data_IF_320396125702
#
_entry.id   IF_320396125702
#
_cell.length_a   1.000
_cell.length_b   1.000
_cell.length_c   1.000
_cell.angle_alpha   90.00
_cell.angle_beta   90.00
_cell.angle_gamma   90.00
#
_symmetry.space_group_name_H-M   'P 1'
#
loop_
_entity.id
_entity.type
_entity.pdbx_description
1 polymer ?
#
# COMPACT_ATOMS: atom_id res chain seq x y z
N UNK A 1 -23.32 -34.84 51.24
CA UNK A 1 -24.45 -35.20 50.17
C UNK A 1 -24.05 -33.48 49.55
N UNK A 2 -22.45 -33.03 49.51
CA UNK A 2 -21.62 -32.18 48.28
C UNK A 2 -21.11 -32.22 47.35
N UNK A 3 -20.32 -33.64 46.85
CA UNK A 3 -19.87 -33.50 46.08
C UNK A 3 -19.67 -33.86 44.41
N UNK A 4 -20.98 -33.55 43.79
CA UNK A 4 -21.25 -33.56 42.15
C UNK A 4 -21.68 -32.67 41.78
N UNK A 5 -21.81 -31.22 42.29
CA UNK A 5 -21.86 -30.56 41.62
C UNK A 5 -20.16 -29.17 40.78
N UNK A 6 -19.35 -29.65 41.64
CA UNK A 6 -18.23 -28.90 41.03
C UNK A 6 -17.25 -29.59 39.73
N UNK A 7 -17.31 -31.00 39.35
CA UNK A 7 -16.72 -31.48 38.20
C UNK A 7 -17.62 -30.98 37.04
N UNK A 8 -19.00 -30.10 37.06
CA UNK A 8 -19.33 -30.75 35.71
C UNK A 8 -18.98 -29.28 35.27
N UNK A 9 -19.20 -28.20 35.86
CA UNK A 9 -18.75 -26.65 35.38
C UNK A 9 -17.54 -26.57 34.73
N UNK A 10 -16.39 -27.27 35.37
CA UNK A 10 -14.94 -27.45 35.13
C UNK A 10 -14.57 -27.68 33.19
N UNK A 11 -15.35 -29.07 33.41
CA UNK A 11 -15.60 -29.14 31.94
C UNK A 11 -16.51 -27.97 30.73
N UNK A 12 -16.96 -28.01 30.83
CA UNK A 12 -17.66 -26.92 30.43
C UNK A 12 -17.01 -25.49 29.90
N UNK A 13 -16.33 -24.73 30.86
CA UNK A 13 -15.42 -23.84 30.52
C UNK A 13 -14.14 -24.54 29.69
N UNK A 14 -13.90 -26.02 29.47
CA UNK A 14 -12.60 -25.84 28.99
C UNK A 14 -13.25 -26.73 27.63
N UNK A 15 -14.13 -26.94 27.58
CA UNK A 15 -14.64 -27.31 25.72
C UNK A 15 -15.12 -25.78 25.36
N UNK A 16 -15.76 -24.64 25.81
CA UNK A 16 -15.99 -23.36 25.59
C UNK A 16 -14.31 -22.73 25.10
N UNK A 17 -13.59 -23.33 25.69
CA UNK A 17 -12.18 -22.20 25.41
C UNK A 17 -11.68 -23.28 24.12
N UNK A 18 -11.83 -24.30 24.11
CA UNK A 18 -11.19 -25.11 22.78
C UNK A 18 -12.30 -24.99 21.81
N UNK A 19 -13.17 -24.84 21.64
CA UNK A 19 -14.19 -24.11 20.62
C UNK A 19 -14.23 -23.23 20.17
N UNK A 20 -13.62 -22.20 20.99
CA UNK A 20 -13.51 -21.15 20.68
C UNK A 20 -11.79 -20.77 20.05
N UNK A 21 -10.70 -21.58 20.19
CA UNK A 21 -9.60 -21.64 19.79
C UNK A 21 -9.55 -22.19 18.20
N UNK A 22 -10.46 -23.39 18.44
CA UNK A 22 -10.62 -24.11 16.94
C UNK A 22 -11.11 -23.32 15.98
N UNK A 23 -12.20 -22.04 15.81
CA UNK A 23 -13.34 -21.56 15.24
C UNK A 23 -12.07 -20.46 14.61
N UNK A 24 -11.73 -19.67 15.76
CA UNK A 24 -10.34 -18.68 15.49
C UNK A 24 -9.52 -19.05 14.35
N UNK A 25 -8.92 -20.14 14.75
CA UNK A 25 -7.98 -21.24 14.21
C UNK A 25 -8.47 -20.96 12.33
N UNK A 26 -9.85 -21.89 12.62
CA UNK A 26 -10.42 -22.08 11.19
C UNK A 26 -11.14 -20.91 10.25
N UNK A 27 -11.33 -20.17 11.19
CA UNK A 27 -11.57 -18.69 10.75
C UNK A 27 -10.39 -17.55 10.27
N UNK A 28 -9.14 -17.68 10.83
CA UNK A 28 -7.92 -17.02 10.32
C UNK A 28 -7.53 -17.72 9.26
N UNK A 29 -7.52 -19.19 9.02
CA UNK A 29 -6.94 -19.91 8.22
C UNK A 29 -8.23 -19.98 7.08
N UNK A 30 -9.06 -19.67 6.73
CA UNK A 30 -10.03 -19.80 5.63
C UNK A 30 -10.07 -17.97 5.12
N UNK A 31 -10.11 -17.23 6.24
CA UNK A 31 -9.44 -15.77 5.80
C UNK A 31 -8.09 -15.56 5.41
N UNK A 32 -7.43 -15.79 5.85
CA UNK A 32 -5.80 -15.98 5.16
C UNK A 32 -6.07 -16.87 3.60
N UNK A 33 -6.54 -17.97 3.45
CA UNK A 33 -6.72 -18.51 2.15
C UNK A 33 -7.57 -17.39 1.16
N UNK A 34 -8.40 -17.06 2.13
CA UNK A 34 -9.40 -16.51 0.95
C UNK A 34 -8.86 -15.17 0.20
N UNK A 35 -8.22 -14.31 1.50
CA UNK A 35 -7.53 -12.69 1.45
C UNK A 35 -6.32 -12.73 0.12
N UNK A 36 -5.97 -13.95 0.44
CA UNK A 36 -4.20 -14.14 0.16
C UNK A 36 -4.39 -15.00 -1.13
N UNK A 37 -4.81 -15.78 -1.53
CA UNK A 37 -4.65 -16.92 -2.33
C UNK A 37 -5.84 -16.21 -3.66
N UNK A 38 -6.91 -15.84 -3.63
CA UNK A 38 -8.10 -15.23 -4.51
C UNK A 38 -7.41 -13.82 -4.68
N UNK A 39 -6.73 -13.41 -4.04
CA UNK A 39 -5.98 -11.55 -4.77
C UNK A 39 -6.61 -10.71 -4.25
N UNK A 40 -7.34 -10.83 -3.57
CA UNK A 40 -7.71 -9.72 -3.24
C UNK A 40 -7.41 -8.64 -2.26
N UNK A 41 -6.90 -8.97 -1.29
CA UNK A 41 -5.60 -8.21 -0.99
C UNK A 41 -5.06 -6.70 -2.15
N UNK A 42 -4.59 -7.86 -2.66
CA UNK A 42 -4.01 -6.88 -4.01
C UNK A 42 -4.94 -5.93 -4.94
N UNK A 43 -6.49 -6.11 -4.85
CA UNK A 43 -7.24 -5.40 -5.97
C UNK A 43 -7.55 -4.32 -4.31
N UNK A 44 -7.73 -4.78 -3.20
CA UNK A 44 -7.99 -3.74 -2.17
C UNK A 44 -6.49 -2.71 -2.22
N UNK A 45 -5.79 -2.84 -2.10
CA UNK A 45 -4.34 -2.19 -2.17
C UNK A 45 -3.84 -1.44 -3.25
N UNK A 46 -4.52 -1.74 -4.42
CA UNK A 46 -4.66 -1.71 -5.98
C UNK A 46 -5.56 -0.33 -5.85
N UNK A 47 -6.86 -0.94 -5.64
CA UNK A 47 -7.60 0.63 -5.42
C UNK A 47 -7.56 2.15 -4.27
N UNK A 48 -6.68 1.68 -3.33
CA UNK A 48 -6.51 2.49 -2.61
C UNK A 48 -5.05 3.45 -2.90
N UNK A 49 -4.40 2.59 -3.46
CA UNK A 49 -3.40 3.05 -4.31
C UNK A 49 -3.28 3.76 -5.94
N UNK A 50 -4.60 3.46 -6.08
CA UNK A 50 -4.95 4.36 -7.60
C UNK A 50 -5.73 5.65 -7.14
N UNK A 51 -6.44 5.87 -5.99
CA UNK A 51 -6.45 6.99 -5.23
C UNK A 51 -5.74 8.22 -4.34
N UNK A 52 -4.25 7.74 -4.46
CA UNK A 52 -3.53 7.83 -3.71
C UNK A 52 -3.07 8.88 -4.72
N UNK A 53 -3.10 10.20 -4.53
CA UNK A 53 -2.43 11.73 -5.33
C UNK A 53 -1.70 11.83 -3.76
N UNK A 54 -0.57 12.78 -4.41
CA UNK A 54 0.74 13.45 -3.28
C UNK A 54 0.62 14.94 -3.79
N UNK A 55 0.60 16.16 -3.37
CA UNK A 55 0.86 17.12 -3.44
C UNK A 55 -0.39 18.13 -4.70
N UNK A 56 -1.15 17.36 -4.36
CA UNK A 56 -2.75 17.47 -5.15
C UNK A 56 -2.57 16.81 -6.54
N UNK A 57 -2.06 16.42 -6.97
CA UNK A 57 -1.50 16.00 -8.54
C UNK A 57 -0.43 15.10 -8.99
N UNK A 58 0.28 14.86 -8.50
CA UNK A 58 1.19 13.29 -8.51
C UNK A 58 0.67 12.12 -7.67
N UNK A 59 0.69 10.99 -8.78
CA UNK A 59 0.17 10.10 -8.24
C UNK A 59 1.07 8.53 -8.91
N UNK A 60 2.68 8.58 -7.92
CA UNK A 60 3.03 7.98 -7.89
C UNK A 60 3.11 6.46 -7.50
N UNK A 61 2.01 6.27 -6.96
CA UNK A 61 1.84 5.05 -6.27
C UNK A 61 1.02 3.52 -7.41
N UNK A 62 0.30 4.52 -7.59
CA UNK A 62 -0.23 3.39 -8.83
C UNK A 62 0.09 2.52 -10.00
N UNK A 63 0.99 3.38 -10.62
CA UNK A 63 1.92 2.72 -11.43
C UNK A 63 3.18 2.13 -11.24
N UNK A 64 3.58 2.17 -9.81
CA UNK A 64 4.82 1.37 -9.11
C UNK A 64 4.01 0.23 -8.26
N UNK A 65 2.62 -0.09 -8.00
CA UNK A 65 2.13 -1.29 -7.77
C UNK A 65 1.97 -2.13 -8.84
N UNK A 66 1.67 -1.40 -9.60
CA UNK A 66 1.03 -2.63 -11.07
C UNK A 66 2.33 -3.31 -11.49
N UNK A 67 3.41 -2.01 -11.71
CA UNK A 67 4.78 -2.55 -11.96
C UNK A 67 5.55 -4.19 -11.17
N UNK A 68 5.16 -3.59 -10.04
CA UNK A 68 5.77 -4.72 -8.89
C UNK A 68 4.92 -6.14 -8.66
N UNK A 69 3.62 -5.54 -9.61
CA UNK A 69 2.59 -6.87 -8.98
C UNK A 69 2.97 -7.59 -11.14
N UNK A 70 2.76 -6.73 -11.73
CA UNK A 70 2.96 -7.50 -13.06
C UNK A 70 4.76 -8.13 -12.91
N UNK A 71 5.78 -7.75 -12.62
CA UNK A 71 6.82 -8.71 -12.36
C UNK A 71 6.76 -10.18 -11.99
N UNK A 72 6.34 -10.43 -10.82
CA UNK A 72 5.84 -11.07 -9.68
C UNK A 72 4.71 -12.11 -9.70
N UNK A 73 3.70 -11.21 -10.49
CA UNK A 73 2.14 -12.21 -10.46
C UNK A 73 1.54 -11.49 -11.77
N UNK A 74 1.84 -11.72 -12.69
CA UNK A 74 1.24 -11.09 -14.23
C UNK A 74 -0.14 -11.88 -14.21
N UNK A 75 -0.63 -12.99 -13.61
CA UNK A 75 -1.72 -13.35 -13.70
C UNK A 75 -2.94 -12.49 -12.85
N UNK A 76 -2.44 -12.04 -11.83
CA UNK A 76 -3.17 -11.05 -10.85
C UNK A 76 -3.22 -9.57 -11.45
N UNK A 77 -2.46 -8.92 -12.60
CA UNK A 77 -1.96 -7.67 -12.65
C UNK A 77 -3.34 -7.49 -13.23
N UNK A 78 -3.67 -7.63 -13.99
CA UNK A 78 -5.32 -7.11 -14.71
C UNK A 78 -6.52 -6.98 -13.45
N UNK A 79 -6.33 -7.58 -12.60
CA UNK A 79 -7.85 -7.30 -11.56
C UNK A 79 -6.62 -5.97 -10.40
N UNK A 80 -5.58 -6.19 -11.01
CA UNK A 80 -4.81 -4.77 -10.19
C UNK A 80 -4.95 -3.39 -11.10
N UNK A 81 -4.89 -3.56 -12.31
CA UNK A 81 -5.16 -2.27 -13.09
C UNK A 81 -7.01 -1.69 -13.12
N UNK A 82 -7.97 -2.81 -13.13
CA UNK A 82 -9.15 -2.81 -13.03
C UNK A 82 -9.45 -2.05 -11.18
N UNK A 83 -8.66 -2.32 -10.22
CA UNK A 83 -8.72 -1.80 -8.98
C UNK A 83 -8.68 -0.59 -9.50
N UNK A 84 -7.01 -0.18 -9.92
CA UNK A 84 -6.19 1.07 -9.23
C UNK A 84 -7.42 2.32 -10.22
N UNK A 85 -7.89 1.94 -11.39
CA UNK A 85 -8.54 2.61 -12.35
C UNK A 85 -9.91 2.71 -11.68
N UNK A 86 -10.51 1.97 -10.85
CA UNK A 86 -11.54 2.38 -10.27
C UNK A 86 -11.57 3.30 -9.06
N UNK A 87 -10.24 2.91 -8.25
CA UNK A 87 -9.78 3.46 -7.60
C UNK A 87 -9.70 5.26 -7.46
N UNK A 88 -8.73 5.48 -8.76
CA UNK A 88 -8.68 6.81 -9.41
C UNK A 88 -10.18 7.75 -9.79
N UNK A 89 -10.81 6.55 -10.64
CA UNK A 89 -12.28 7.52 -10.59
C UNK A 89 -12.95 7.56 -9.69
N UNK A 90 -12.85 6.85 -8.08
CA UNK A 90 -13.07 7.43 -7.49
C UNK A 90 -12.98 8.72 -6.52
N UNK A 91 -11.76 9.35 -6.99
CA UNK A 91 -10.99 10.38 -6.62
C UNK A 91 -11.43 11.87 -7.72
N UNK A 92 -11.34 11.48 -8.77
CA UNK A 92 -11.76 12.38 -9.79
C UNK A 92 -12.04 11.88 -11.57
N UNK A 93 -12.54 12.18 -12.24
CA UNK A 93 -12.88 11.24 -13.51
C UNK A 93 -11.49 12.10 -14.46
N UNK A 94 -11.20 12.88 -14.61
CA UNK A 94 -9.66 13.10 -14.97
C UNK A 94 -8.27 12.21 -14.63
N UNK A 95 -8.27 12.30 -13.06
CA UNK A 95 -7.21 11.27 -12.40
C UNK A 95 -7.14 10.13 -13.20
N UNK A 96 -8.36 9.34 -13.42
CA UNK A 96 -8.82 8.22 -13.90
C UNK A 96 -8.68 7.83 -15.03
N UNK A 97 -8.69 9.04 -16.06
CA UNK A 97 -8.34 8.85 -16.97
C UNK A 97 -6.44 8.65 -17.46
N UNK A 98 -5.96 9.96 -16.68
CA UNK A 98 -4.44 9.28 -16.51
C UNK A 98 -4.07 8.29 -16.12
N UNK A 99 -4.31 7.63 -14.89
CA UNK A 99 -3.73 6.70 -14.51
C UNK A 99 -4.15 4.96 -15.93
N UNK A 100 -5.19 5.31 -15.82
CA UNK A 100 -5.38 4.58 -17.18
C UNK A 100 -4.57 4.19 -18.26
N UNK A 101 -4.40 5.46 -18.86
CA UNK A 101 -3.26 5.73 -20.05
C UNK A 101 -2.22 5.68 -19.29
N UNK A 102 -1.81 6.30 -18.07
CA UNK A 102 0.00 5.33 -17.73
C UNK A 102 -0.09 4.21 -18.03
N UNK A 103 -1.03 3.37 -17.08
CA UNK A 103 -0.99 2.00 -16.82
C UNK A 103 -1.05 1.18 -18.42
N UNK A 104 -1.99 1.78 -19.57
CA UNK A 104 -1.62 1.31 -20.95
C UNK A 104 -0.36 1.59 -21.47
N UNK A 105 0.68 2.43 -21.32
CA UNK A 105 2.48 2.45 -22.24
C UNK A 105 2.83 1.86 -21.28
N UNK A 106 2.75 1.30 -19.73
CA UNK A 106 3.70 0.69 -19.28
C UNK A 106 3.45 -0.72 -19.57
N UNK A 107 2.64 -1.44 -19.55
CA UNK A 107 2.06 -2.56 -19.83
C UNK A 107 2.34 -2.80 -21.81
N UNK A 108 2.51 -1.49 -22.34
CA UNK A 108 2.82 -1.70 -23.80
C UNK A 108 4.66 -2.20 -23.88
N UNK A 109 5.46 -1.04 -22.51
CA UNK A 109 6.97 -1.23 -22.54
C UNK A 109 7.23 -2.44 -21.40
N UNK A 110 6.68 -2.95 -21.36
CA UNK A 110 6.33 -3.96 -20.44
C UNK A 110 6.49 -5.62 -21.27
N UNK A 111 5.71 -5.36 -21.62
CA UNK A 111 5.59 -5.96 -22.69
C UNK A 111 6.24 -6.34 -23.76
N UNK A 112 7.43 -5.34 -24.78
CA UNK A 112 8.25 -5.09 -25.18
C UNK A 112 9.50 -5.58 -24.51
N UNK A 113 9.37 -5.04 -23.17
CA UNK A 113 10.94 -5.43 -22.60
C UNK A 113 10.98 -6.71 -22.20
N UNK A 114 9.84 -8.00 -22.16
CA UNK A 114 9.50 -8.71 -21.32
C UNK A 114 10.23 -10.04 -21.78
N UNK A 115 11.47 -9.85 -22.83
CA UNK A 115 12.38 -10.99 -23.03
C UNK A 115 13.72 -10.35 -22.62
N UNK A 116 13.91 -9.46 -22.09
CA UNK A 116 15.35 -9.15 -21.27
C UNK A 116 16.10 -9.55 -20.48
N UNK A 117 16.93 -10.15 -20.27
CA UNK A 117 17.49 -10.16 -19.02
C UNK A 117 17.80 -9.24 -18.36
N UNK A 118 17.93 -9.70 -16.87
CA UNK A 118 17.51 -8.53 -16.03
C UNK A 118 16.03 -7.99 -15.45
N UNK A 119 15.53 -8.44 -15.76
CA UNK A 119 14.05 -7.26 -15.58
C UNK A 119 14.12 -6.78 -14.55
N UNK A 120 14.52 -7.16 -13.19
CA UNK A 120 14.22 -6.17 -12.07
C UNK A 120 15.32 -4.94 -11.90
N UNK A 121 16.22 -4.94 -12.84
CA UNK A 121 17.13 -3.54 -12.32
C UNK A 121 16.44 -2.71 -14.18
N UNK A 122 15.58 -3.19 -15.09
CA UNK A 122 15.19 -2.43 -15.78
C UNK A 122 13.67 -1.79 -15.53
N UNK A 123 13.14 -2.43 -14.75
CA UNK A 123 11.39 -2.10 -14.71
C UNK A 123 11.33 -1.03 -14.03
N UNK A 124 12.56 -0.37 -12.93
CA UNK A 124 12.64 0.91 -12.38
C UNK A 124 12.37 2.36 -13.58
N UNK A 125 13.14 2.16 -15.07
CA UNK A 125 13.48 2.59 -15.78
C UNK A 125 12.47 2.85 -16.50
N UNK A 126 11.87 1.69 -17.23
CA UNK A 126 10.49 1.05 -17.43
C UNK A 126 9.30 1.90 -17.00
N UNK A 127 9.21 1.96 -15.38
CA UNK A 127 8.05 2.72 -14.81
C UNK A 127 8.40 4.23 -14.93
N UNK A 128 9.57 4.86 -14.87
CA UNK A 128 10.29 6.25 -14.70
C UNK A 128 9.64 6.53 -16.21
N UNK A 129 10.38 5.79 -17.60
CA UNK A 129 9.77 6.59 -19.01
C UNK A 129 8.02 6.42 -18.88
N UNK A 130 7.73 5.21 -18.81
CA UNK A 130 6.46 5.56 -18.79
C UNK A 130 5.70 6.37 -18.24
N UNK A 131 6.00 6.26 -16.69
CA UNK A 131 4.98 7.92 -16.06
C UNK A 131 5.53 8.81 -16.69
N UNK A 132 6.78 8.85 -17.08
CA UNK A 132 7.08 10.77 -17.57
C UNK A 132 6.22 11.18 -18.92
N UNK A 133 6.09 9.87 -20.14
CA UNK A 133 5.65 9.40 -21.41
C UNK A 133 4.39 10.30 -21.14
N UNK A 134 3.68 9.46 -20.19
CA UNK A 134 1.77 9.62 -19.84
C UNK A 134 1.69 10.96 -19.08
N UNK A 135 2.46 11.50 -18.25
CA UNK A 135 1.97 12.59 -17.73
C UNK A 135 2.62 13.92 -19.17
N UNK A 136 3.54 13.95 -19.74
CA UNK A 136 3.55 14.46 -20.65
C UNK A 136 3.33 14.76 -21.86
N UNK A 137 2.19 13.66 -22.36
CA UNK A 137 0.99 13.36 -22.91
C UNK A 137 -0.36 14.06 -22.41
N UNK A 138 -0.60 14.04 -21.09
CA UNK A 138 -1.68 14.74 -20.89
C UNK A 138 -1.35 16.15 -20.34
N UNK A 139 -0.40 16.22 -20.11
CA UNK A 139 -0.35 18.16 -19.95
C UNK A 139 -0.37 18.57 -21.42
N UNK A 140 0.14 18.01 -22.58
CA UNK A 140 0.39 18.29 -23.94
C UNK A 140 -1.28 18.77 -24.42
N UNK A 141 -1.98 17.95 -23.72
CA UNK A 141 -3.44 17.99 -23.65
C UNK A 141 -4.20 19.17 -23.78
N UNK A 142 -3.89 19.42 -22.51
CA UNK A 142 -4.69 20.42 -21.79
C UNK A 142 -3.82 21.69 -21.89
N UNK A 143 -2.66 22.31 -22.41
CA UNK A 143 -1.86 23.24 -22.58
C UNK A 143 -0.56 23.45 -22.54
N UNK A 144 -0.02 24.50 -22.59
CA UNK A 144 1.06 24.92 -22.58
C UNK A 144 2.47 24.46 -21.44
N UNK A 145 3.27 24.04 -21.64
CA UNK A 145 4.19 23.12 -20.91
C UNK A 145 4.68 24.54 -20.08
N UNK A 146 4.53 24.48 -18.83
CA UNK A 146 5.17 25.19 -17.57
C UNK A 146 6.49 24.87 -17.28
N UNK A 147 7.48 25.22 -16.91
CA UNK A 147 9.05 24.98 -16.27
C UNK A 147 8.24 24.12 -14.93
N UNK A 148 6.89 24.52 -14.43
CA UNK A 148 6.39 24.17 -13.35
C UNK A 148 6.16 22.23 -13.42
N UNK A 149 5.15 22.51 -14.96
CA UNK A 149 4.66 20.78 -14.87
C UNK A 149 5.96 20.13 -15.01
N UNK A 150 7.02 21.11 -16.03
CA UNK A 150 8.09 19.90 -16.04
C UNK A 150 8.68 19.53 -14.42
N UNK A 151 9.30 19.97 -14.04
CA UNK A 151 9.50 19.75 -12.73
C UNK A 151 8.09 18.65 -11.91
N UNK A 152 7.50 18.85 -11.57
CA UNK A 152 6.72 17.89 -11.63
C UNK A 152 6.28 16.22 -12.37
N UNK A 153 6.53 16.24 -13.57
CA UNK A 153 6.51 15.51 -14.78
C UNK A 153 7.85 14.52 -13.62
N UNK A 154 8.77 15.46 -13.55
CA UNK A 154 10.08 14.50 -13.52
C UNK A 154 10.32 13.98 -11.97
N UNK A 155 9.53 14.60 -10.89
CA UNK A 155 9.31 14.33 -9.87
C UNK A 155 8.21 12.74 -9.52
N UNK A 156 7.38 12.94 -10.53
CA UNK A 156 6.55 11.89 -10.26
C UNK A 156 6.87 10.91 -10.93
N UNK A 157 8.21 10.74 -11.53
CA UNK A 157 9.00 9.60 -13.07
C UNK A 157 10.05 9.10 -11.83
N UNK A 158 10.39 9.89 -10.82
CA UNK A 158 11.30 9.33 -9.96
C UNK A 158 10.83 8.81 -8.76
N UNK A 159 10.12 9.32 -8.28
CA UNK A 159 8.97 8.47 -7.12
C UNK A 159 8.83 7.21 -7.41
N UNK A 160 8.17 7.19 -8.52
CA UNK A 160 7.53 6.05 -9.01
C UNK A 160 8.44 4.78 -9.22
N UNK A 161 10.13 5.56 -9.96
CA UNK A 161 10.60 4.24 -10.13
C UNK A 161 11.19 3.81 -8.68
N UNK A 162 11.33 5.04 -7.97
CA UNK A 162 11.90 4.40 -6.46
C UNK A 162 10.86 3.54 -5.61
N UNK A 163 9.72 4.05 -6.00
CA UNK A 163 8.53 3.12 -5.20
C UNK A 163 8.73 1.89 -5.39
N UNK A 164 8.54 1.78 -6.76
CA UNK A 164 8.53 0.23 -7.47
C UNK A 164 9.58 -0.41 -6.71
N UNK A 165 10.78 -0.49 -6.48
CA UNK A 165 11.89 -1.24 -5.75
C UNK A 165 11.29 -1.22 -4.62
N UNK A 166 10.61 -0.17 -3.89
CA UNK A 166 9.86 -0.95 -2.59
C UNK A 166 8.54 -1.78 -2.27
N UNK A 167 7.95 -1.69 -3.40
CA UNK A 167 7.14 -2.61 -3.53
C UNK A 167 7.06 -3.95 -3.95
N UNK A 168 8.68 -4.09 -5.36
CA UNK A 168 8.87 -5.59 -5.40
C UNK A 168 9.23 -6.47 -4.14
N UNK A 169 9.81 -5.93 -3.23
CA UNK A 169 9.89 -6.24 -1.97
C UNK A 169 8.66 -6.65 -1.04
N UNK A 170 7.89 -5.61 -0.99
CA UNK A 170 6.99 -5.93 0.14
C UNK A 170 5.84 -6.71 -0.62
N UNK A 171 5.61 -6.92 -2.11
CA UNK A 171 4.43 -7.95 -2.59
C UNK A 171 4.71 -9.26 -1.91
N UNK A 172 5.90 -9.80 -2.53
CA UNK A 172 6.09 -11.55 -2.10
C UNK A 172 5.68 -11.28 -0.27
N UNK A 173 6.14 -10.20 0.73
CA UNK A 173 5.59 -10.64 2.14
C UNK A 173 4.18 -10.69 2.57
N UNK A 174 3.16 -10.55 1.47
CA UNK A 174 2.09 -10.41 1.00
C UNK A 174 1.50 -11.62 0.64
N UNK A 175 2.38 -12.42 0.59
CA UNK A 175 2.29 -14.15 -0.21
C UNK A 175 2.40 -14.92 0.80
N UNK A 176 1.59 -16.07 1.06
CA UNK A 176 1.33 -17.56 1.78
C UNK A 176 2.38 -18.18 1.97
N UNK A 177 2.99 -18.30 0.55
CA UNK A 177 4.18 -19.25 -0.04
C UNK A 177 5.52 -19.52 0.50
N UNK A 178 5.72 -18.01 1.36
CA UNK A 178 7.00 -17.68 1.66
C UNK A 178 7.16 -16.81 3.13
N UNK A 179 6.44 -17.85 3.92
CA UNK A 179 6.39 -17.20 5.48
C UNK A 179 7.85 -17.60 6.13
N UNK A 180 9.04 -16.39 5.45
CA UNK A 180 10.16 -17.01 6.90
C UNK A 180 9.98 -16.59 7.57
N UNK A 181 10.57 -17.08 9.23
CA UNK A 181 10.32 -17.10 10.47
C UNK A 181 11.03 -15.49 10.99
N UNK A 182 12.18 -15.18 10.26
CA UNK A 182 12.72 -13.82 10.75
C UNK A 182 12.84 -12.90 9.64
N UNK A 183 11.82 -11.56 9.21
CA UNK A 183 12.06 -10.65 7.97
C UNK A 183 13.10 -9.90 8.82
N UNK A 184 13.61 -9.52 7.24
CA UNK A 184 14.70 -8.70 7.76
C UNK A 184 14.47 -7.25 8.26
N UNK A 185 15.47 -6.31 8.34
CA UNK A 185 15.06 -5.00 8.93
C UNK A 185 14.24 -4.37 7.68
N UNK A 186 15.09 -4.88 6.61
CA UNK A 186 14.81 -3.63 5.17
C UNK A 186 13.37 -4.26 4.61
N UNK A 187 13.12 -5.58 5.26
CA UNK A 187 11.62 -5.96 4.80
C UNK A 187 10.50 -5.28 5.37
N UNK A 188 10.96 -4.98 6.73
CA UNK A 188 9.96 -4.17 7.58
C UNK A 188 9.52 -2.69 7.37
N UNK A 189 10.88 -2.06 6.45
CA UNK A 189 11.29 -0.71 6.07
C UNK A 189 10.21 -0.86 4.83
N UNK A 190 10.34 -1.29 3.87
CA UNK A 190 9.36 -1.60 3.07
C UNK A 190 7.67 -2.16 3.21
N UNK A 191 7.74 -2.68 3.79
CA UNK A 191 6.58 -3.03 4.54
C UNK A 191 5.23 -1.83 5.45
N UNK A 192 6.74 -1.07 5.75
CA UNK A 192 6.20 -0.03 6.75
C UNK A 192 5.68 1.21 5.36
N UNK A 193 6.42 1.50 4.44
CA UNK A 193 6.13 2.36 2.78
C UNK A 193 4.41 2.01 2.62
N UNK A 194 5.01 0.86 1.87
CA UNK A 194 3.35 0.29 1.31
C UNK A 194 2.34 0.48 2.27
N UNK A 195 2.32 0.25 3.75
CA UNK A 195 1.03 0.72 4.16
C UNK A 195 0.74 2.50 4.68
N UNK A 196 1.98 2.91 4.74
CA UNK A 196 1.83 4.38 4.36
C UNK A 196 1.47 4.44 2.91
N UNK A 197 1.35 4.21 1.68
CA UNK A 197 1.30 4.56 0.93
C UNK A 197 -0.07 4.06 0.18
N UNK A 198 -0.45 2.88 1.42
CA UNK A 198 -2.02 2.64 1.24
C UNK A 198 -3.12 3.79 1.88
N UNK A 199 -2.28 4.27 3.14
CA UNK A 199 -3.02 4.72 4.13
C UNK A 199 -3.48 6.69 3.52
N UNK A 200 -2.30 6.73 2.30
CA UNK A 200 -2.15 8.06 1.49
C UNK A 200 -4.10 7.93 0.57
N UNK A 201 -4.08 6.54 -0.14
CA UNK A 201 -5.29 6.03 -0.46
C UNK A 201 -6.54 6.56 0.09
N UNK A 202 -6.28 6.92 1.28
CA UNK A 202 -8.05 7.05 2.11
C UNK A 202 -7.92 8.34 2.75
N UNK A 203 -6.81 9.44 2.30
CA UNK A 203 -7.28 10.84 2.18
C UNK A 203 -8.65 11.29 1.29
N UNK A 204 -9.28 12.24 2.12
CA UNK A 204 -10.27 12.62 2.03
C UNK A 204 -11.63 11.76 2.51
N UNK A 205 -11.37 10.94 3.26
CA UNK A 205 -12.36 10.36 4.03
C UNK A 205 -12.67 11.16 5.19
N UNK A 206 -13.29 11.72 5.60
CA UNK A 206 -13.93 12.62 6.62
C UNK A 206 -15.40 11.65 7.31
N UNK A 207 -15.07 11.32 8.42
CA UNK A 207 -16.27 11.04 9.43
C UNK A 207 -16.31 11.97 10.43
N UNK A 208 -17.47 12.60 10.36
CA UNK A 208 -17.87 13.90 11.64
C UNK A 208 -16.92 14.56 11.86
N UNK A 209 -16.07 15.41 10.89
CA UNK A 209 -14.56 16.24 10.49
C UNK A 209 -13.28 15.34 11.26
N UNK A 210 -13.98 14.24 11.48
CA UNK A 210 -12.48 13.75 11.68
C UNK A 210 -11.91 12.85 10.62
N UNK A 211 -10.25 12.88 9.86
CA UNK A 211 -9.75 12.29 8.51
C UNK A 211 -9.50 10.98 9.05
N UNK A 212 -10.12 10.19 8.29
CA UNK A 212 -9.94 8.44 8.68
C UNK A 212 -8.44 8.18 8.35
N UNK A 213 -7.76 8.84 7.75
CA UNK A 213 -6.41 8.33 7.43
C UNK A 213 -5.39 8.64 8.51
N UNK A 214 -5.49 9.55 9.40
CA UNK A 214 -5.16 10.29 10.62
C UNK A 214 -5.42 9.40 11.87
N UNK A 215 -6.56 8.92 12.12
CA UNK A 215 -6.85 7.43 13.18
C UNK A 215 -6.26 6.58 12.30
N UNK A 216 -6.39 6.06 11.28
CA UNK A 216 -5.57 4.64 10.44
C UNK A 216 -3.91 4.87 11.01
N UNK A 217 -3.61 5.91 10.40
CA UNK A 217 -2.16 6.14 10.78
C UNK A 217 -1.61 6.03 12.36
N UNK A 218 -2.44 6.36 13.15
CA UNK A 218 -2.11 6.40 14.28
C UNK A 218 -2.30 4.99 14.97
N UNK A 219 -3.22 4.29 15.03
CA UNK A 219 -3.57 3.03 15.27
C UNK A 219 -2.07 1.90 14.30
N UNK A 220 -2.00 2.50 13.12
CA UNK A 220 -0.88 1.11 12.78
C UNK A 220 0.43 1.72 13.29
N UNK A 221 0.53 2.61 13.75
CA UNK A 221 1.96 2.91 14.14
C UNK A 221 2.08 2.37 16.00
N UNK A 222 0.98 2.82 16.72
CA UNK A 222 0.44 1.85 18.19
C UNK A 222 0.76 0.29 17.64
N UNK A 223 0.17 -0.57 16.67
CA UNK A 223 0.35 -1.75 16.34
C UNK A 223 1.31 -2.45 15.86
N UNK A 224 1.99 -1.36 15.05
CA UNK A 224 3.56 -2.13 14.93
C UNK A 224 4.69 -1.69 16.17
N UNK A 225 4.68 -0.74 16.76
CA UNK A 225 5.11 -0.60 18.09
C UNK A 225 4.88 -1.44 19.20
N UNK A 226 3.65 -2.09 18.90
CA UNK A 226 3.44 -3.15 19.86
C UNK A 226 4.10 -4.43 19.71
N UNK A 227 4.32 -4.86 18.58
CA UNK A 227 4.35 -6.26 18.21
C UNK A 227 6.29 -6.04 17.68
N UNK A 228 6.55 -4.74 17.34
CA UNK A 228 8.05 -4.63 16.83
C UNK A 228 8.83 -3.70 17.97
N UNK A 229 8.20 -3.33 19.14
CA UNK A 229 9.00 -2.40 20.07
C UNK A 229 9.40 -1.08 19.65
N UNK A 230 9.33 0.03 20.91
CA UNK A 230 9.63 1.33 20.31
C UNK A 230 10.21 1.81 19.35
N UNK A 231 11.64 1.24 19.08
CA UNK A 231 12.42 1.52 17.73
C UNK A 231 11.41 1.15 16.42
N UNK A 232 11.20 -0.01 16.32
CA UNK A 232 10.12 0.08 15.50
C UNK A 232 9.21 0.66 15.05
N UNK A 233 8.43 0.94 16.35
CA UNK A 233 6.85 2.13 15.96
C UNK A 233 7.53 3.37 16.05
N UNK A 234 8.67 4.32 16.65
CA UNK A 234 9.51 5.13 15.92
C UNK A 234 9.77 4.92 14.75
N UNK A 235 10.29 4.13 13.67
CA UNK A 235 10.59 4.54 12.82
C UNK A 235 9.08 4.14 11.53
N UNK A 236 8.24 3.74 12.14
CA UNK A 236 7.04 3.60 10.95
C UNK A 236 6.16 4.87 11.66
N UNK A 237 6.64 5.81 12.42
CA UNK A 237 6.01 6.93 13.01
C UNK A 237 6.79 8.36 12.04
N UNK A 238 7.60 8.05 12.09
CA UNK A 238 8.29 8.95 11.50
C UNK A 238 7.75 8.94 9.59
N UNK A 239 8.40 7.43 9.39
CA UNK A 239 7.87 6.93 7.45
C UNK A 239 6.89 7.08 7.45
N UNK A 240 5.43 6.88 8.11
CA UNK A 240 4.18 7.60 7.92
C UNK A 240 4.12 8.64 7.39
N UNK A 241 4.46 9.15 8.78
CA UNK A 241 4.27 11.13 8.97
C UNK A 241 5.17 11.39 7.97
N UNK A 242 5.95 11.39 7.65
CA UNK A 242 6.33 12.08 6.10
C UNK A 242 5.46 11.44 4.81
N UNK A 243 5.55 10.60 4.73
CA UNK A 243 4.44 10.19 3.35
C UNK A 243 3.05 11.16 3.44
N UNK A 244 2.66 10.98 4.42
CA UNK A 244 1.10 11.35 5.04
C UNK A 244 1.48 12.90 4.85
N UNK A 245 2.21 13.70 5.52
CA UNK A 245 2.84 15.21 5.47
C UNK A 245 3.23 15.88 3.65
N UNK A 246 3.76 14.69 2.93
CA UNK A 246 3.59 14.98 1.71
C UNK A 246 2.44 15.17 0.48
N UNK A 247 1.21 13.85 1.17
CA UNK A 247 0.23 14.22 0.34
C UNK A 247 -0.85 15.12 1.19
N UNK A 248 -0.93 15.45 2.38
CA UNK A 248 -1.44 16.37 2.94
C UNK A 248 -1.11 17.54 3.82
N UNK A 249 -0.39 18.89 2.87
CA UNK A 249 0.67 20.02 3.53
C UNK A 249 -0.54 20.86 4.83
N UNK A 250 -1.69 20.41 5.34
CA UNK A 250 -2.24 20.80 6.26
C UNK A 250 -1.90 19.55 7.71
N UNK A 251 -1.26 18.77 7.52
CA UNK A 251 -1.34 17.81 8.64
C UNK A 251 0.40 17.86 9.14
N UNK A 252 1.13 18.75 8.72
CA UNK A 252 2.48 18.89 8.87
C UNK A 252 2.59 18.82 10.11
N UNK A 253 1.85 20.15 10.72
CA UNK A 253 1.90 20.43 12.12
C UNK A 253 1.51 18.89 13.13
N UNK A 254 1.12 17.97 12.85
CA UNK A 254 0.05 17.02 13.50
C UNK A 254 1.35 15.72 13.42
N UNK A 255 2.10 16.15 12.14
CA UNK A 255 2.73 14.93 12.14
C UNK A 255 4.27 15.28 13.01
N UNK A 256 4.28 16.18 12.81
CA UNK A 256 5.53 16.76 13.51
C UNK A 256 5.54 16.76 14.88
N UNK A 257 4.20 16.61 15.47
CA UNK A 257 4.39 16.46 17.24
C UNK A 257 3.88 14.65 17.36
N UNK A 258 4.06 13.79 16.56
CA UNK A 258 4.16 12.44 16.30
C UNK A 258 5.67 11.83 16.38
N UNK A 259 5.95 12.74 15.55
CA UNK A 259 7.53 12.06 15.37
C UNK A 259 8.52 12.80 16.59
N UNK A 260 7.91 13.66 17.02
CA UNK A 260 8.73 14.27 18.22
C UNK A 260 8.05 13.35 19.47
N UNK A 261 7.25 12.89 19.87
CA UNK A 261 6.41 12.14 20.76
C UNK A 261 6.49 10.49 20.82
N UNK A 262 7.33 9.67 19.87
CA UNK A 262 8.08 8.78 19.73
C UNK A 262 9.72 8.86 20.20
N UNK A 263 10.09 9.51 20.22
CA UNK A 263 11.32 9.51 21.05
C UNK A 263 11.93 10.20 22.24
N UNK A 264 10.47 10.14 22.84
CA UNK A 264 11.28 9.62 24.40
C UNK A 264 9.98 8.54 25.02
#
# INVERSE_FOLDING_TARGET
>A
MIDSATRTESKAIEVHNRNIDSWKRKFGEKTKIIFLEKGWLLFLVGFLLGRAIVLSSVSPFALSFLASVWFMRKEKSFKVVLAAVAGALTYEWQHGVYIAGAMLVFLFFASLFNKVNQQQKILPIIVLVSTILARAFYYSILGPLTPYNWTLIIVEGVLSAVLVLIFMQSIPLLSPKRYKPALKNEEIVCMIILLASVLTGMIGWEIQGASFEQISSRYLVLWLAYVGGAAIGSTVGVVAGLILSLADVASLYQMSLLAFSSEE
#
